data_IF_573234773352
#
_entry.id   IF_573234773352
#
_cell.length_a   1.000
_cell.length_b   1.000
_cell.length_c   1.000
_cell.angle_alpha   90.00
_cell.angle_beta   90.00
_cell.angle_gamma   90.00
#
_symmetry.space_group_name_H-M   'P 1'
#
loop_
_entity.id
_entity.type
_entity.pdbx_description
1 polymer ?
#
# COMPACT_ATOMS: atom_id res chain seq x y z
N UNK A 1 24.47 -25.67 -52.76
CA UNK A 1 25.60 -24.76 -51.74
C UNK A 1 25.23 -24.09 -51.06
N UNK A 2 24.39 -24.39 -49.86
CA UNK A 2 23.13 -23.56 -49.37
C UNK A 2 23.71 -23.40 -47.95
N UNK A 3 23.68 -22.44 -47.38
CA UNK A 3 24.50 -22.45 -45.91
C UNK A 3 23.81 -22.65 -44.82
N UNK A 4 24.32 -23.28 -43.80
CA UNK A 4 24.00 -23.89 -42.43
C UNK A 4 23.73 -23.09 -41.53
N UNK A 5 22.50 -22.36 -41.85
CA UNK A 5 22.37 -21.48 -40.24
C UNK A 5 22.93 -21.71 -39.05
N UNK A 6 23.62 -21.50 -38.40
CA UNK A 6 23.97 -22.25 -37.17
C UNK A 6 22.83 -21.44 -36.15
N UNK A 7 22.79 -22.41 -34.84
CA UNK A 7 21.80 -22.64 -33.81
C UNK A 7 21.79 -20.65 -33.02
N UNK A 8 21.51 -20.50 -33.13
CA UNK A 8 21.17 -19.25 -32.09
C UNK A 8 21.84 -19.73 -30.75
N UNK A 9 23.11 -19.06 -30.40
CA UNK A 9 23.65 -19.16 -29.42
C UNK A 9 22.85 -18.25 -28.36
N UNK A 10 22.01 -18.99 -27.31
CA UNK A 10 21.33 -18.50 -26.00
C UNK A 10 21.82 -17.58 -25.59
N UNK A 11 22.08 -16.43 -25.94
CA UNK A 11 22.56 -15.01 -24.92
C UNK A 11 22.39 -15.07 -23.78
N UNK A 12 23.03 -15.59 -23.34
CA UNK A 12 23.07 -15.42 -21.19
C UNK A 12 22.92 -14.37 -20.63
N UNK A 13 21.58 -13.81 -20.66
CA UNK A 13 21.74 -11.98 -19.58
C UNK A 13 21.48 -12.07 -18.83
N UNK A 14 21.69 -11.06 -18.36
CA UNK A 14 21.48 -11.20 -16.80
C UNK A 14 20.22 -10.73 -16.37
N UNK A 15 19.29 -11.30 -15.52
CA UNK A 15 18.06 -11.14 -15.87
C UNK A 15 17.41 -10.84 -14.65
N UNK A 16 16.71 -10.19 -14.34
CA UNK A 16 15.81 -9.45 -13.00
C UNK A 16 14.54 -9.71 -12.39
N UNK A 17 13.59 -9.60 -11.15
CA UNK A 17 12.59 -10.07 -10.92
C UNK A 17 12.78 -8.69 -9.75
N UNK A 18 11.09 -8.35 -9.84
CA UNK A 18 10.93 -7.26 -9.25
C UNK A 18 9.45 -7.97 -8.12
N UNK A 19 9.39 -7.47 -6.95
CA UNK A 19 8.05 -8.40 -6.13
C UNK A 19 8.25 -7.01 -5.45
N UNK A 20 6.59 -6.16 -5.01
CA UNK A 20 6.42 -5.08 -4.34
C UNK A 20 5.10 -6.00 -3.53
N UNK A 21 5.34 -5.20 -2.16
CA UNK A 21 3.79 -5.38 -1.44
C UNK A 21 3.30 -4.10 -0.57
N UNK A 22 2.57 -3.70 -0.11
CA UNK A 22 1.99 -3.05 0.68
C UNK A 22 1.95 -3.84 2.31
N UNK A 23 2.44 -3.52 2.84
CA UNK A 23 2.29 -4.72 4.35
C UNK A 23 1.11 -4.27 4.85
N UNK A 24 0.24 -5.46 4.93
CA UNK A 24 -0.96 -5.56 5.75
C UNK A 24 -1.50 -5.26 7.09
N UNK A 25 -0.43 -6.24 7.79
CA UNK A 25 -0.21 -5.54 9.61
C UNK A 25 0.66 -4.06 9.14
N UNK A 26 1.92 -4.19 9.06
CA UNK A 26 2.65 -3.14 9.07
C UNK A 26 2.15 -1.78 8.17
N UNK A 27 0.79 -1.00 8.29
CA UNK A 27 0.20 -0.26 6.93
C UNK A 27 1.06 0.58 6.55
N UNK A 28 2.31 1.02 7.23
CA UNK A 28 2.88 1.93 6.85
C UNK A 28 4.11 1.15 6.03
N UNK A 29 4.49 0.37 5.74
CA UNK A 29 5.95 -0.35 5.21
C UNK A 29 5.00 -0.80 3.44
N UNK A 30 6.03 -0.39 2.54
CA UNK A 30 6.12 -0.77 1.37
C UNK A 30 7.32 -1.63 1.02
N UNK A 31 7.17 -3.23 1.08
CA UNK A 31 8.63 -3.61 0.83
C UNK A 31 8.54 -4.15 -0.76
N UNK A 32 9.58 -3.79 -1.00
CA UNK A 32 10.53 -4.23 -2.23
C UNK A 32 11.31 -5.46 -2.17
N UNK A 33 11.10 -6.69 -3.06
CA UNK A 33 12.30 -7.42 -2.91
C UNK A 33 12.92 -7.34 -4.61
N UNK A 34 14.48 -7.03 -5.06
CA UNK A 34 14.40 -6.77 -6.47
C UNK A 34 15.66 -8.35 -6.28
N UNK A 35 15.28 -9.19 -7.30
CA UNK A 35 16.60 -10.50 -7.43
C UNK A 35 17.17 -10.40 -8.92
N UNK A 36 18.50 -10.19 -9.03
CA UNK A 36 19.42 -10.26 -10.00
C UNK A 36 19.96 -11.87 -10.12
N UNK A 37 19.97 -12.42 -11.19
CA UNK A 37 20.82 -13.26 -11.62
C UNK A 37 21.73 -13.28 -12.62
N UNK A 38 22.87 -13.56 -12.15
CA UNK A 38 24.04 -13.06 -13.61
C UNK A 38 24.21 -14.56 -14.10
N UNK A 39 24.09 -14.96 -15.04
CA UNK A 39 24.37 -16.36 -15.92
C UNK A 39 25.90 -15.91 -16.37
N UNK A 40 26.16 -14.99 -16.46
CA UNK A 40 27.59 -15.13 -17.34
C UNK A 40 28.73 -15.42 -16.24
N UNK A 41 29.99 -15.52 -16.83
CA UNK A 41 30.86 -16.36 -16.37
C UNK A 41 31.92 -15.02 -15.47
N UNK A 42 31.19 -13.68 -15.85
CA UNK A 42 32.37 -12.71 -15.57
C UNK A 42 30.89 -11.93 -14.24
N UNK A 43 31.43 -10.98 -13.50
CA UNK A 43 30.75 -10.04 -12.75
C UNK A 43 30.18 -9.13 -13.78
N UNK A 44 28.63 -8.94 -13.22
CA UNK A 44 27.63 -7.81 -13.76
C UNK A 44 27.55 -6.59 -12.91
N UNK A 45 27.42 -5.41 -13.62
CA UNK A 45 26.98 -4.52 -12.75
C UNK A 45 25.66 -3.84 -13.37
N UNK A 46 24.77 -3.94 -12.02
CA UNK A 46 23.84 -3.22 -12.47
C UNK A 46 23.28 -2.01 -12.28
N UNK A 47 23.06 -0.95 -12.88
CA UNK A 47 22.68 0.00 -12.43
C UNK A 47 21.42 0.22 -11.94
N UNK A 48 21.20 1.17 -10.40
CA UNK A 48 20.07 1.07 -9.94
C UNK A 48 19.68 3.00 -9.64
N UNK A 49 19.06 2.74 -10.83
CA UNK A 49 18.32 4.58 -10.97
C UNK A 49 16.81 4.33 -10.45
N UNK A 50 17.20 5.76 -9.16
CA UNK A 50 16.30 6.11 -8.32
C UNK A 50 15.64 7.64 -8.35
N UNK A 51 14.77 7.81 -8.04
CA UNK A 51 14.23 9.43 -7.97
C UNK A 51 14.54 10.01 -6.87
N UNK A 52 15.07 10.94 -7.37
CA UNK A 52 15.60 11.75 -5.84
C UNK A 52 14.19 12.98 -5.47
N UNK A 53 14.14 12.37 -4.21
CA UNK A 53 13.24 13.09 -3.56
C UNK A 53 13.35 13.95 -2.91
N UNK A 54 14.34 14.48 -3.00
CA UNK A 54 14.79 16.28 -2.96
C UNK A 54 14.24 16.83 -3.95
N UNK A 55 13.72 16.65 -5.17
CA UNK A 55 13.37 17.48 -6.05
C UNK A 55 12.22 17.51 -6.27
N UNK A 56 11.04 16.72 -4.73
CA UNK A 56 9.89 17.16 -5.01
C UNK A 56 9.76 18.50 -4.67
N UNK A 57 8.16 18.75 -4.73
CA UNK A 57 7.52 20.02 -4.53
C UNK A 57 6.56 19.66 -2.86
N UNK A 58 6.88 21.02 -2.47
CA UNK A 58 5.92 20.59 -1.31
C UNK A 58 7.11 20.07 -0.02
N UNK A 59 8.71 19.85 -0.50
CA UNK A 59 9.41 19.08 0.91
C UNK A 59 9.34 20.31 1.79
N UNK A 60 8.66 19.55 3.06
CA UNK A 60 8.70 21.11 4.18
C UNK A 60 9.98 20.29 5.41
N UNK A 61 10.29 19.14 5.07
CA UNK A 61 11.16 18.77 6.16
C UNK A 61 12.32 17.14 5.14
N UNK A 62 13.74 17.34 5.78
CA UNK A 62 14.87 16.39 5.07
C UNK A 62 15.91 16.03 6.13
N UNK A 63 15.96 15.11 6.42
CA UNK A 63 16.65 14.77 6.90
C UNK A 63 17.75 13.22 7.26
N UNK A 64 18.44 12.63 7.40
CA UNK A 64 18.96 11.53 7.77
C UNK A 64 19.18 10.52 8.87
N UNK A 65 18.55 9.24 9.01
CA UNK A 65 18.39 8.97 9.95
C UNK A 65 19.38 7.13 9.50
N UNK A 66 20.01 6.66 10.63
CA UNK A 66 20.35 5.45 10.51
C UNK A 66 19.93 4.06 11.46
N UNK A 67 19.43 3.39 11.02
CA UNK A 67 18.79 2.07 11.52
C UNK A 67 19.82 0.80 11.60
N UNK A 68 19.73 0.59 12.49
CA UNK A 68 19.77 -1.39 12.79
C UNK A 68 19.08 -2.29 12.11
N UNK A 69 20.04 -2.80 11.16
CA UNK A 69 19.41 -4.19 9.95
C UNK A 69 19.64 -5.80 10.88
N UNK A 70 19.23 -6.59 11.34
CA UNK A 70 19.35 -7.50 11.89
C UNK A 70 18.76 -8.83 10.93
N UNK A 71 18.49 -8.57 9.89
CA UNK A 71 17.67 -9.57 8.94
C UNK A 71 18.30 -10.45 7.24
N UNK A 72 19.76 -10.09 7.89
CA UNK A 72 20.09 -10.10 6.29
C UNK A 72 20.66 -11.80 6.60
N UNK A 73 20.17 -12.98 5.30
CA UNK A 73 20.26 -13.93 6.09
C UNK A 73 21.81 -14.32 6.06
N UNK A 74 22.35 -15.24 6.55
CA UNK A 74 23.43 -15.84 6.88
C UNK A 74 24.64 -14.45 8.21
N UNK A 75 23.83 -13.54 7.93
CA UNK A 75 25.03 -12.84 9.02
C UNK A 75 24.40 -12.30 10.23
N UNK A 76 25.35 -12.60 11.78
CA UNK A 76 25.36 -12.67 12.85
C UNK A 76 25.37 -11.11 13.58
N UNK A 77 25.77 -10.04 12.16
CA UNK A 77 25.58 -8.79 13.34
C UNK A 77 25.22 -7.92 12.50
N UNK A 78 24.38 -6.72 13.66
CA UNK A 78 23.70 -5.82 12.89
C UNK A 78 24.63 -4.82 11.74
N UNK A 79 23.93 -4.64 10.75
CA UNK A 79 23.91 -3.59 10.00
C UNK A 79 23.55 -2.42 10.07
N UNK A 80 24.35 -1.23 9.63
CA UNK A 80 23.88 0.17 9.56
C UNK A 80 23.42 0.74 8.37
N UNK A 81 21.94 0.84 8.15
CA UNK A 81 21.17 1.29 7.09
C UNK A 81 20.37 2.82 7.26
N UNK A 82 21.08 3.43 6.29
CA UNK A 82 20.80 4.59 6.15
C UNK A 82 19.42 5.09 5.37
N UNK A 83 18.31 6.08 6.19
CA UNK A 83 17.41 6.18 5.70
C UNK A 83 17.15 7.92 5.32
N UNK A 84 16.74 8.56 4.58
CA UNK A 84 16.10 9.65 4.17
C UNK A 84 15.22 9.97 4.51
N UNK A 85 14.67 10.47 5.86
CA UNK A 85 13.44 10.72 6.21
C UNK A 85 13.10 12.29 5.58
N UNK A 86 11.64 12.56 4.94
CA UNK A 86 11.07 13.76 4.56
C UNK A 86 9.67 13.61 4.53
N UNK A 87 9.36 14.84 4.98
CA UNK A 87 7.88 15.31 5.22
C UNK A 87 7.64 16.46 3.70
N UNK A 88 6.40 15.88 3.37
CA UNK A 88 5.83 17.20 2.57
C UNK A 88 4.45 17.61 2.44
N UNK A 89 3.92 18.14 2.52
CA UNK A 89 2.26 18.97 2.22
C UNK A 89 1.79 18.87 0.88
N UNK A 90 0.83 18.27 0.98
CA UNK A 90 -0.31 18.08 -0.26
C UNK A 90 -1.51 18.93 0.10
N UNK A 91 -1.76 20.26 -0.18
CA UNK A 91 -2.32 21.49 -0.27
C UNK A 91 -3.66 21.16 -1.35
N UNK A 92 -4.80 21.37 -0.63
CA UNK A 92 -5.86 21.16 -1.10
C UNK A 92 -6.69 22.69 -1.01
N UNK A 93 -6.29 23.57 -1.82
CA UNK A 93 -6.93 24.82 -1.59
C UNK A 93 -8.35 25.35 -1.25
N UNK A 94 -8.83 26.15 -0.49
CA UNK A 94 -10.24 26.50 -0.29
C UNK A 94 -10.78 27.26 -0.40
N UNK A 95 -11.82 27.61 -1.38
CA UNK A 95 -12.52 28.66 -1.86
C UNK A 95 -13.54 29.17 -0.71
N UNK A 96 -12.49 29.42 0.00
CA UNK A 96 -13.34 30.15 1.24
C UNK A 96 -13.38 32.03 0.91
N UNK A 97 -14.56 32.70 0.81
CA UNK A 97 -15.10 33.94 1.53
C UNK A 97 -15.00 33.91 2.80
N UNK A 98 -13.95 34.93 3.02
CA UNK A 98 -13.43 35.29 4.54
C UNK A 98 -14.54 35.10 6.03
N UNK A 99 -14.16 33.97 6.87
CA UNK A 99 -14.58 34.34 8.43
C UNK A 99 -13.67 33.67 9.64
N UNK A 100 -12.87 32.50 9.15
CA UNK A 100 -12.33 31.61 10.06
C UNK A 100 -11.02 31.79 10.20
N UNK A 101 -10.09 32.69 8.82
CA UNK A 101 -8.65 32.77 8.86
C UNK A 101 -8.21 31.45 8.20
N UNK A 102 -8.89 30.21 8.29
CA UNK A 102 -8.02 29.12 7.20
C UNK A 102 -8.34 29.63 5.77
N UNK A 103 -7.05 28.97 5.25
CA UNK A 103 -6.16 29.16 4.06
C UNK A 103 -6.24 28.16 3.00
N UNK A 104 -6.31 26.76 3.81
CA UNK A 104 -5.76 25.44 2.47
C UNK A 104 -6.70 24.50 3.79
N UNK A 105 -6.68 23.11 3.60
CA UNK A 105 -6.82 22.05 3.82
C UNK A 105 -4.87 21.60 3.42
N UNK A 106 -4.61 20.98 4.22
CA UNK A 106 -3.76 20.40 4.47
C UNK A 106 -3.32 18.57 4.52
N UNK A 107 -2.84 18.14 3.60
CA UNK A 107 -2.36 16.50 4.32
C UNK A 107 -1.06 16.60 4.43
N UNK A 108 -0.49 16.09 5.49
CA UNK A 108 1.10 15.61 5.91
C UNK A 108 1.38 14.76 5.52
N UNK A 109 2.02 14.35 5.27
CA UNK A 109 2.93 12.52 4.16
C UNK A 109 4.32 13.14 4.54
N UNK A 110 4.56 11.76 5.12
CA UNK A 110 6.21 11.59 6.38
C UNK A 110 6.59 10.14 4.96
N UNK A 111 7.71 10.35 4.64
CA UNK A 111 8.43 9.53 3.98
C UNK A 111 9.46 9.00 4.61
N UNK A 112 10.37 7.72 4.60
CA UNK A 112 10.99 6.76 4.95
C UNK A 112 11.81 5.72 4.03
N UNK A 113 12.40 6.96 3.37
CA UNK A 113 13.19 6.36 1.95
C UNK A 113 14.82 5.47 2.27
N UNK A 114 15.15 4.39 1.64
CA UNK A 114 16.44 3.69 2.07
C UNK A 114 17.19 4.19 1.10
N UNK A 115 18.29 4.81 1.74
CA UNK A 115 19.43 5.29 0.96
C UNK A 115 20.10 4.43 0.63
N UNK A 116 20.59 3.61 -1.44
CA UNK A 116 20.98 2.45 -1.71
C UNK A 116 21.97 3.30 -2.54
N UNK A 117 23.41 2.34 -2.80
CA UNK A 117 24.17 2.51 -3.91
C UNK A 117 23.73 2.27 -5.47
N UNK A 118 24.55 3.74 -6.14
CA UNK A 118 23.80 3.96 -7.72
C UNK A 118 24.17 2.51 -8.80
N UNK A 119 25.04 1.58 -8.40
CA UNK A 119 25.30 0.39 -8.59
C UNK A 119 25.44 -0.72 -7.94
N UNK A 120 25.01 -2.04 -7.81
CA UNK A 120 25.21 -3.26 -7.71
C UNK A 120 26.06 -4.40 -8.64
N UNK A 121 26.96 -4.67 -7.64
CA UNK A 121 28.28 -5.86 -8.12
C UNK A 121 27.20 -7.42 -7.79
N UNK A 122 27.04 -7.96 -8.94
CA UNK A 122 26.50 -9.06 -9.43
C UNK A 122 27.78 -10.01 -9.88
N UNK A 123 28.28 -11.20 -8.64
CA UNK A 123 29.25 -11.91 -8.97
C UNK A 123 28.50 -12.72 -10.31
N UNK A 124 29.32 -13.57 -11.04
CA UNK A 124 29.45 -14.88 -12.19
C UNK A 124 28.57 -16.06 -12.04
N UNK A 125 27.93 -16.78 -11.88
CA UNK A 125 26.95 -17.52 -11.96
C UNK A 125 25.85 -17.14 -10.54
N UNK A 126 25.80 -16.29 -9.99
CA UNK A 126 25.29 -16.39 -8.92
C UNK A 126 23.73 -15.68 -8.80
N UNK A 127 22.99 -15.97 -8.03
CA UNK A 127 21.96 -14.95 -7.97
C UNK A 127 21.87 -13.85 -6.54
N UNK A 128 21.36 -12.50 -6.81
CA UNK A 128 21.75 -11.94 -5.10
C UNK A 128 20.30 -11.08 -5.21
N UNK A 129 19.65 -11.54 -4.51
CA UNK A 129 18.68 -10.58 -3.47
C UNK A 129 18.61 -9.15 -2.67
N UNK A 130 18.05 -8.38 -2.69
CA UNK A 130 17.99 -6.93 -1.92
C UNK A 130 16.73 -6.57 -1.60
N UNK A 131 16.82 -6.79 -0.24
CA UNK A 131 15.29 -6.05 0.41
C UNK A 131 14.95 -4.86 0.74
N UNK A 132 14.33 -3.58 0.39
CA UNK A 132 13.82 -2.34 0.10
C UNK A 132 12.79 -2.16 0.99
N UNK A 133 12.80 -2.05 2.14
CA UNK A 133 11.34 -1.66 3.04
C UNK A 133 11.62 0.26 3.32
N UNK A 134 10.25 1.15 2.40
CA UNK A 134 10.13 2.38 2.29
C UNK A 134 9.15 2.49 3.02
N UNK A 135 8.99 3.22 4.70
CA UNK A 135 7.98 3.65 5.32
C UNK A 135 7.39 4.55 4.67
N UNK A 136 6.27 4.49 4.10
CA UNK A 136 5.33 5.85 3.91
C UNK A 136 3.78 5.80 4.80
N UNK A 137 3.48 7.23 5.49
CA UNK A 137 2.49 7.57 6.07
C UNK A 137 1.93 9.01 5.72
N UNK A 138 0.63 9.24 5.53
CA UNK A 138 -0.35 10.35 5.39
C UNK A 138 -1.01 10.68 6.94
N UNK A 139 -1.64 12.01 6.64
CA UNK A 139 -2.55 12.17 7.80
C UNK A 139 -4.06 11.09 7.29
N UNK A 140 -4.64 11.25 8.56
CA UNK A 140 -5.93 10.41 7.93
C UNK A 140 -7.24 11.07 7.79
N UNK A 141 -7.02 12.95 8.05
CA UNK A 141 -7.45 13.78 7.34
C UNK A 141 -6.86 15.26 7.44
N UNK A 142 -7.16 15.78 5.87
CA UNK A 142 -6.91 17.20 6.21
C UNK A 142 -6.97 17.86 7.19
N UNK A 143 -5.79 18.41 7.23
CA UNK A 143 -5.83 19.72 8.40
C UNK A 143 -6.10 20.68 7.91
N UNK A 144 -7.41 21.46 8.79
CA UNK A 144 -7.36 23.15 9.01
C UNK A 144 -6.39 23.63 8.80
N UNK A 145 -6.22 24.43 8.09
CA UNK A 145 -4.52 25.37 8.71
C UNK A 145 -4.68 26.92 8.25
N UNK A 146 -4.09 28.08 8.81
CA UNK A 146 -4.54 29.41 8.61
C UNK A 146 -3.07 29.77 7.91
N UNK A 147 -2.63 30.68 7.70
CA UNK A 147 -0.98 31.25 7.24
C UNK A 147 -0.06 31.51 8.13
N UNK A 148 -0.44 31.49 9.42
CA UNK A 148 0.57 31.24 10.58
C UNK A 148 1.13 30.07 10.63
N UNK A 149 0.06 29.10 10.55
CA UNK A 149 0.50 27.13 10.81
C UNK A 149 1.27 27.35 9.50
N UNK A 150 1.03 27.62 8.25
CA UNK A 150 1.44 27.11 7.43
C UNK A 150 3.12 28.02 7.21
N UNK A 151 3.55 28.78 7.91
CA UNK A 151 4.90 29.68 7.56
C UNK A 151 5.23 28.60 8.87
N UNK A 152 4.71 28.00 9.40
CA UNK A 152 5.47 27.22 10.63
C UNK A 152 6.01 25.71 10.26
N UNK A 153 5.09 25.37 8.88
CA UNK A 153 5.26 24.36 8.79
C UNK A 153 6.80 23.30 8.81
N UNK A 154 8.11 24.12 8.31
CA UNK A 154 9.16 22.97 9.37
C UNK A 154 9.68 23.39 10.74
N UNK A 155 8.82 23.23 11.57
CA UNK A 155 8.67 23.49 12.30
C UNK A 155 8.59 22.28 13.51
N UNK A 156 8.59 21.76 14.65
CA UNK A 156 8.25 20.60 15.19
C UNK A 156 6.93 21.01 16.06
N UNK A 157 6.47 23.16 16.21
CA UNK A 157 5.33 23.22 16.65
C UNK A 157 3.98 23.01 15.78
N UNK A 158 2.96 23.79 16.21
CA UNK A 158 2.08 23.63 15.53
C UNK A 158 0.96 22.65 15.32
N UNK A 159 -0.17 22.64 14.26
CA UNK A 159 -1.16 21.11 14.35
C UNK A 159 0.05 20.48 12.63
N UNK A 160 0.95 21.10 12.15
CA UNK A 160 1.47 20.69 11.12
C UNK A 160 2.75 19.57 12.16
N UNK A 161 3.52 20.48 12.80
CA UNK A 161 4.52 19.78 13.21
C UNK A 161 4.19 18.47 14.29
N UNK A 162 3.26 19.11 14.84
CA UNK A 162 2.57 17.82 15.68
C UNK A 162 1.99 16.10 15.19
N UNK A 163 1.53 16.52 13.76
CA UNK A 163 1.03 15.28 12.99
C UNK A 163 2.07 14.92 12.47
N UNK A 164 2.84 15.32 12.07
CA UNK A 164 4.27 15.42 11.47
C UNK A 164 5.10 13.93 12.37
N UNK A 165 5.62 14.59 13.14
CA UNK A 165 6.16 13.94 14.54
C UNK A 165 5.19 12.75 15.25
N UNK A 166 3.61 12.96 15.11
CA UNK A 166 2.81 11.69 14.76
C UNK A 166 3.26 10.51 13.78
N UNK A 167 2.58 10.53 13.11
CA UNK A 167 3.31 9.77 11.84
C UNK A 167 5.00 9.36 11.05
N UNK A 168 5.77 10.32 11.91
CA UNK A 168 6.98 9.70 12.02
C UNK A 168 7.43 8.71 13.15
N UNK A 169 6.82 8.76 14.19
CA UNK A 169 6.49 7.89 15.45
C UNK A 169 6.34 6.59 14.94
N UNK A 170 5.00 6.07 14.19
CA UNK A 170 4.36 5.16 14.01
C UNK A 170 5.14 4.58 12.62
N UNK A 171 5.60 4.99 11.95
CA UNK A 171 6.51 5.07 10.28
C UNK A 171 7.59 3.94 11.58
N UNK A 172 8.55 4.74 12.47
CA UNK A 172 9.63 4.77 13.01
C UNK A 172 9.32 3.10 13.43
N UNK A 173 8.20 3.21 14.24
CA UNK A 173 8.57 1.72 14.93
C UNK A 173 8.22 0.94 14.34
N UNK A 174 6.99 0.78 13.23
CA UNK A 174 7.06 -0.52 12.20
C UNK A 174 8.13 -0.74 11.47
N UNK A 175 9.34 -0.06 11.13
CA UNK A 175 10.28 0.12 10.44
C UNK A 175 11.39 -0.57 11.13
N UNK A 176 11.63 -0.26 12.46
CA UNK A 176 12.24 -0.70 13.44
C UNK A 176 11.69 -2.33 13.84
N UNK A 177 10.62 -2.62 13.77
CA UNK A 177 10.05 -3.57 13.92
C UNK A 177 10.68 -4.49 12.61
N UNK A 178 10.31 -4.05 11.18
CA UNK A 178 10.30 -4.78 10.47
C UNK A 178 11.73 -5.13 9.89
N UNK A 179 12.69 -4.31 10.03
CA UNK A 179 14.24 -4.30 9.99
C UNK A 179 15.22 -5.62 10.58
N UNK A 180 14.13 -6.18 11.75
CA UNK A 180 14.71 -7.42 12.36
C UNK A 180 14.23 -8.68 11.71
N UNK A 181 13.39 -8.74 11.21
CA UNK A 181 13.04 -10.44 10.58
C UNK A 181 13.39 -9.93 8.69
N UNK A 182 13.78 -11.10 7.99
CA UNK A 182 14.03 -11.11 7.06
C UNK A 182 13.09 -11.36 6.04
N UNK A 183 13.22 -10.35 4.93
CA UNK A 183 11.58 -10.42 3.74
C UNK A 183 10.50 -11.90 3.61
N UNK A 184 11.25 -12.83 3.73
CA UNK A 184 10.50 -14.00 3.95
C UNK A 184 9.72 -13.93 5.01
N UNK A 185 10.18 -13.80 6.31
CA UNK A 185 9.29 -13.34 7.90
C UNK A 185 8.14 -12.51 7.36
N UNK A 186 8.41 -10.97 6.84
CA UNK A 186 7.46 -10.23 6.47
C UNK A 186 6.51 -10.52 5.42
N UNK A 187 7.09 -11.56 4.52
CA UNK A 187 6.41 -12.06 3.41
C UNK A 187 5.46 -12.94 4.10
N UNK A 188 5.82 -13.63 4.90
CA UNK A 188 5.07 -14.87 5.99
C UNK A 188 3.35 -14.11 6.56
N UNK A 189 3.70 -13.17 7.06
CA UNK A 189 3.12 -12.41 7.87
C UNK A 189 1.98 -11.96 6.76
N UNK A 190 2.50 -10.72 6.30
CA UNK A 190 1.55 -10.33 5.01
C UNK A 190 0.48 -11.10 4.73
N UNK A 191 1.03 -12.28 4.06
CA UNK A 191 0.17 -13.67 3.54
C UNK A 191 -0.46 -14.04 4.44
N UNK A 192 -0.28 -14.33 5.60
CA UNK A 192 -0.87 -14.67 6.84
C UNK A 192 -2.15 -13.67 6.96
N UNK A 193 -2.11 -12.21 7.05
CA UNK A 193 -3.23 -11.36 7.44
C UNK A 193 -4.50 -11.18 6.03
N UNK A 194 -3.64 -11.38 4.88
CA UNK A 194 -4.76 -11.98 3.54
C UNK A 194 -5.47 -13.27 3.77
N UNK A 195 -4.67 -13.99 4.23
CA UNK A 195 -5.59 -15.70 4.26
C UNK A 195 -6.66 -15.31 5.59
N UNK A 196 -6.14 -14.42 6.75
CA UNK A 196 -7.19 -14.24 7.71
C UNK A 196 -8.77 -13.56 7.16
N UNK A 197 -8.05 -12.66 6.47
CA UNK A 197 -9.51 -11.87 5.96
C UNK A 197 -10.10 -12.43 4.68
N UNK A 198 -9.33 -13.71 3.77
CA UNK A 198 -10.22 -13.87 2.28
C UNK A 198 -10.02 -15.28 2.90
N UNK A 199 -10.87 -15.79 3.97
CA UNK A 199 -11.31 -17.23 4.37
C UNK A 199 -12.69 -17.61 3.32
N UNK A 200 -13.60 -16.33 2.94
CA UNK A 200 -14.42 -16.46 1.90
C UNK A 200 -14.23 -15.93 -0.11
N UNK A 201 -12.98 -16.83 -0.66
CA UNK A 201 -13.15 -16.42 -1.60
C UNK A 201 -13.70 -16.57 -2.85
N UNK A 202 -14.24 -15.86 -3.49
CA UNK A 202 -15.32 -16.81 -4.60
C UNK A 202 -14.85 -17.39 -5.69
N UNK A 203 -15.13 -18.39 -5.61
CA UNK A 203 -14.86 -19.47 -7.23
C UNK A 203 -16.31 -19.47 -7.36
N UNK A 204 -16.32 -19.11 -9.14
CA UNK A 204 -17.67 -19.22 -9.65
C UNK A 204 -16.87 -20.03 -10.92
N UNK A 205 -17.47 -20.99 -11.68
CA UNK A 205 -17.57 -21.63 -12.99
C UNK A 205 -16.99 -20.64 -13.96
N UNK A 206 -15.99 -20.57 -15.18
CA UNK A 206 -15.84 -19.79 -16.26
C UNK A 206 -17.13 -19.67 -16.81
N UNK A 207 -17.51 -18.63 -17.42
CA UNK A 207 -18.57 -18.58 -18.21
C UNK A 207 -18.14 -17.61 -19.11
N UNK A 208 -18.26 -18.30 -20.70
CA UNK A 208 -18.20 -18.01 -21.89
C UNK A 208 -19.03 -17.02 -22.67
N UNK A 209 -20.05 -16.79 -21.86
CA UNK A 209 -20.73 -15.37 -22.05
C UNK A 209 -20.22 -14.39 -22.42
N UNK A 210 -20.80 -13.46 -23.31
CA UNK A 210 -20.23 -12.30 -23.86
C UNK A 210 -20.80 -11.27 -22.26
N UNK A 211 -19.48 -10.85 -22.27
CA UNK A 211 -19.90 -9.81 -20.67
C UNK A 211 -20.03 -10.85 -19.53
N UNK A 212 -19.66 -11.85 -19.30
CA UNK A 212 -20.31 -12.39 -17.89
C UNK A 212 -18.86 -11.76 -17.11
N UNK A 213 -19.66 -11.61 -15.84
CA UNK A 213 -18.96 -11.32 -14.48
C UNK A 213 -18.13 -13.06 -14.29
N UNK A 214 -16.55 -13.05 -14.33
CA UNK A 214 -16.06 -14.02 -13.54
C UNK A 214 -15.30 -13.93 -12.24
N UNK A 215 -15.15 -15.16 -11.90
CA UNK A 215 -14.40 -14.90 -10.66
C UNK A 215 -13.67 -14.35 -10.33
N UNK A 216 -12.49 -14.73 -11.75
CA UNK A 216 -11.03 -13.85 -11.22
C UNK A 216 -11.06 -12.30 -11.49
N UNK A 217 -12.52 -11.75 -11.86
CA UNK A 217 -13.00 -10.42 -11.83
C UNK A 217 -13.38 -9.88 -10.70
N UNK A 218 -14.24 -10.78 -10.15
CA UNK A 218 -14.86 -10.24 -8.71
C UNK A 218 -13.33 -10.30 -7.84
N UNK A 219 -13.00 -11.68 -7.42
CA UNK A 219 -11.62 -11.45 -6.71
C UNK A 219 -10.65 -10.57 -6.86
N UNK A 220 -10.49 -10.24 -8.16
CA UNK A 220 -9.40 -9.17 -8.13
C UNK A 220 -10.30 -7.24 -7.76
N UNK A 221 -11.45 -7.35 -8.11
CA UNK A 221 -12.03 -6.25 -7.41
C UNK A 221 -12.07 -6.30 -6.15
N UNK A 222 -12.70 -7.13 -5.46
CA UNK A 222 -12.65 -7.30 -4.00
C UNK A 222 -11.11 -7.11 -3.10
N UNK A 223 -9.94 -7.36 -3.96
CA UNK A 223 -8.75 -7.22 -3.40
C UNK A 223 -8.43 -5.73 -3.76
N UNK A 224 -8.58 -5.13 -4.54
CA UNK A 224 -8.71 -3.82 -4.87
C UNK A 224 -9.92 -2.70 -3.41
N UNK A 225 -10.90 -3.69 -3.26
CA UNK A 225 -11.09 -2.03 -2.20
C UNK A 225 -11.24 -2.97 -1.30
N UNK A 226 -10.76 -3.91 -0.27
CA UNK A 226 -10.07 -4.68 0.91
C UNK A 226 -9.10 -3.82 0.75
N UNK A 227 -7.43 -3.69 -0.02
CA UNK A 227 -6.41 -3.48 0.26
C UNK A 227 -6.71 -1.68 0.50
N UNK A 228 -7.67 -1.49 -0.32
CA UNK A 228 -7.72 0.16 -0.15
C UNK A 228 -8.09 0.90 1.25
N UNK A 229 -8.47 -0.37 2.17
CA UNK A 229 -9.28 0.11 3.73
C UNK A 229 -7.71 -0.12 4.75
N UNK A 230 -8.34 -0.20 6.22
CA UNK A 230 -7.93 -0.59 7.13
C UNK A 230 -7.97 -2.04 7.56
N UNK A 231 -7.01 -2.92 7.80
CA UNK A 231 -7.61 -4.00 8.76
C UNK A 231 -7.58 -4.29 10.10
N UNK A 232 -8.52 -3.80 10.97
CA UNK A 232 -8.51 -3.55 12.30
C UNK A 232 -8.02 -4.93 13.23
N UNK A 233 -8.08 -6.18 12.75
CA UNK A 233 -8.09 -7.00 12.83
C UNK A 233 -6.75 -7.41 12.96
N UNK A 234 -5.73 -7.21 12.05
CA UNK A 234 -4.98 -7.62 11.74
C UNK A 234 -3.65 -6.85 11.82
N UNK A 235 -3.77 -5.59 12.66
CA UNK A 235 -2.99 -4.92 13.36
C UNK A 235 -2.40 -5.53 14.60
N UNK A 236 -0.85 -5.37 14.50
CA UNK A 236 0.09 -6.20 15.74
C UNK A 236 -0.52 -5.70 17.55
N UNK A 237 -1.15 -5.00 17.49
CA UNK A 237 -1.55 -3.94 18.87
C UNK A 237 -3.25 -4.14 19.52
N UNK A 238 -3.65 -4.34 18.33
CA UNK A 238 -5.54 -4.22 18.48
C UNK A 238 -5.81 -5.47 18.26
N UNK A 239 -5.45 -6.65 18.94
CA UNK A 239 -5.91 -7.93 18.95
C UNK A 239 -6.78 -7.93 20.23
N UNK A 240 -7.18 -6.97 20.80
CA UNK A 240 -7.45 -6.55 22.64
C UNK A 240 -9.21 -6.54 22.27
N UNK A 241 -9.92 -7.02 23.34
CA UNK A 241 -11.67 -6.85 23.66
C UNK A 241 -11.69 -5.33 23.20
N UNK A 242 -11.08 -4.40 23.34
CA UNK A 242 -11.36 -3.00 22.78
C UNK A 242 -11.52 -2.87 21.06
N UNK A 243 -11.04 -3.73 20.45
CA UNK A 243 -11.00 -3.83 19.16
C UNK A 243 -12.62 -4.50 18.59
N UNK A 244 -12.59 -5.47 18.96
CA UNK A 244 -13.98 -6.70 19.00
C UNK A 244 -15.50 -5.48 19.28
N UNK A 245 -14.76 -5.06 21.09
CA UNK A 245 -16.15 -3.94 20.87
C UNK A 245 -16.33 -2.69 20.42
N UNK A 246 -15.41 -2.11 19.69
CA UNK A 246 -15.40 -1.16 18.49
C UNK A 246 -16.13 -1.39 17.17
N UNK A 247 -15.38 -2.76 16.66
CA UNK A 247 -16.07 -3.40 15.74
C UNK A 247 -17.55 -3.81 15.85
N UNK A 248 -17.84 -3.94 17.11
CA UNK A 248 -19.31 -4.03 17.98
C UNK A 248 -20.37 -3.02 17.58
N UNK A 249 -19.56 -1.58 18.23
CA UNK A 249 -19.99 -0.52 17.67
C UNK A 249 -20.04 -0.37 16.59
N UNK A 250 -19.57 -0.19 15.72
CA UNK A 250 -20.05 0.03 14.11
C UNK A 250 -20.64 -0.82 13.89
N UNK A 251 -20.97 -1.81 13.76
CA UNK A 251 -21.65 -3.27 13.24
C UNK A 251 -22.80 -2.90 13.81
N UNK A 252 -23.56 -1.87 14.66
CA UNK A 252 -24.93 -1.57 14.52
C UNK A 252 -25.18 -0.53 13.95
N UNK A 253 -24.58 0.03 13.56
CA UNK A 253 -24.92 1.13 12.67
C UNK A 253 -25.28 0.74 10.93
N UNK A 254 -25.27 -0.71 11.16
CA UNK A 254 -25.07 -1.56 9.85
C UNK A 254 -26.47 -1.45 9.19
N UNK A 255 -27.35 -1.09 10.37
CA UNK A 255 -29.20 -1.53 10.20
C UNK A 255 -30.04 -0.60 9.26
N UNK A 256 -29.18 0.02 8.61
CA UNK A 256 -30.60 0.45 7.38
C UNK A 256 -29.78 0.17 6.30
N UNK A 257 -28.57 -0.66 5.82
CA UNK A 257 -28.06 -1.26 4.61
C UNK A 257 -29.29 -2.10 3.69
N UNK A 258 -30.04 -1.21 2.52
CA UNK A 258 -30.70 -2.01 1.80
C UNK A 258 -30.21 -1.46 0.11
N UNK A 259 -29.55 -2.21 -0.49
CA UNK A 259 -29.23 -2.36 -1.77
C UNK A 259 -30.32 -2.82 -2.54
N UNK A 260 -30.61 -1.76 -3.37
CA UNK A 260 -31.62 -2.03 -4.34
C UNK A 260 -30.82 -2.47 -5.43
N UNK A 261 -29.55 -2.19 -6.11
CA UNK A 261 -28.76 -3.05 -7.12
C UNK A 261 -28.71 -3.71 -7.18
N UNK A 262 -28.67 -4.47 -8.38
CA UNK A 262 -28.42 -5.83 -8.63
C UNK A 262 -26.49 -5.61 -9.13
N UNK A 263 -25.78 -5.70 -8.04
CA UNK A 263 -24.52 -5.40 -8.50
C UNK A 263 -23.80 -6.27 -9.48
N UNK A 264 -24.25 -7.29 -9.17
CA UNK A 264 -23.56 -8.46 -10.22
C UNK A 264 -23.52 -8.40 -11.35
N UNK A 265 -24.71 -7.48 -11.81
CA UNK A 265 -25.02 -7.39 -13.35
C UNK A 265 -24.58 -6.17 -13.70
N UNK A 266 -23.86 -5.27 -12.94
CA UNK A 266 -22.97 -4.03 -13.63
C UNK A 266 -21.85 -4.12 -14.17
N UNK A 267 -21.66 -3.68 -14.74
CA UNK A 267 -20.39 -3.98 -15.87
C UNK A 267 -19.15 -2.95 -14.60
N UNK A 268 -19.45 -1.63 -14.60
CA UNK A 268 -18.62 -0.72 -14.36
C UNK A 268 -18.37 -1.13 -12.87
N UNK A 269 -18.82 -2.13 -11.94
CA UNK A 269 -18.44 -2.52 -10.59
C UNK A 269 -17.28 -3.06 -10.45
N UNK A 270 -17.05 -4.01 -11.98
CA UNK A 270 -16.18 -5.35 -12.13
C UNK A 270 -15.38 -4.53 -13.28
N UNK A 271 -14.53 -3.64 -13.57
CA UNK A 271 -14.17 -3.28 -14.16
C UNK A 271 -12.74 -3.68 -14.28
N UNK A 272 -11.87 -3.99 -15.33
CA UNK A 272 -10.03 -4.28 -14.69
C UNK A 272 -9.89 -2.96 -14.51
N UNK A 273 -8.91 -3.37 -13.44
CA UNK A 273 -8.26 -1.42 -13.14
C UNK A 273 -6.56 -2.14 -14.23
N UNK A 274 -6.53 -0.94 -14.56
CA UNK A 274 -5.20 -1.05 -15.86
C UNK A 274 -4.04 0.72 -15.48
N UNK A 275 -4.57 1.23 -14.26
CA UNK A 275 -3.76 2.01 -14.23
C UNK A 275 -4.34 2.45 -12.57
N UNK A 276 -3.79 3.83 -11.90
CA UNK A 276 -4.30 4.32 -10.73
C UNK A 276 -5.77 4.93 -11.11
N UNK A 277 -5.82 5.77 -12.25
CA UNK A 277 -6.61 6.93 -12.51
C UNK A 277 -8.41 5.92 -12.22
N UNK A 278 -8.03 4.43 -13.16
CA UNK A 278 -9.23 3.31 -12.88
C UNK A 278 -9.49 2.88 -11.55
N UNK A 279 -8.29 2.49 -11.33
CA UNK A 279 -8.20 2.27 -9.38
C UNK A 279 -9.22 3.21 -8.46
N UNK A 280 -8.77 4.34 -9.13
CA UNK A 280 -9.56 5.86 -8.25
C UNK A 280 -10.96 5.64 -8.43
N UNK A 281 -11.18 5.71 -9.86
CA UNK A 281 -12.82 5.47 -10.03
C UNK A 281 -13.36 3.93 -10.18
N UNK A 282 -12.41 3.12 -9.55
CA UNK A 282 -13.82 1.72 -9.05
C UNK A 282 -13.49 2.36 -7.64
N UNK A 283 -13.06 2.59 -7.35
CA UNK A 283 -13.25 2.87 -5.63
C UNK A 283 -14.25 3.57 -5.36
N UNK A 284 -13.70 4.94 -5.49
CA UNK A 284 -15.23 6.17 -5.63
C UNK A 284 -16.43 5.39 -6.10
N UNK A 285 -16.60 4.81 -7.10
CA UNK A 285 -17.74 3.92 -7.66
C UNK A 285 -18.64 3.32 -6.57
N UNK A 286 -17.61 2.34 -6.47
CA UNK A 286 -18.51 1.48 -5.09
C UNK A 286 -18.80 1.80 -3.55
N UNK A 287 -17.66 3.14 -4.28
CA UNK A 287 -18.45 3.99 -1.99
C UNK A 287 -19.45 4.73 -2.53
N UNK A 288 -19.46 5.42 -3.60
CA UNK A 288 -20.87 6.04 -3.68
C UNK A 288 -22.11 5.16 -3.49
N UNK A 289 -21.75 4.15 -4.58
CA UNK A 289 -23.05 3.34 -3.97
C UNK A 289 -23.57 2.51 -3.34
N UNK A 290 -22.41 2.09 -2.50
CA UNK A 290 -22.93 1.57 -1.46
C UNK A 290 -23.21 2.41 -0.25
N UNK A 291 -22.77 4.03 -0.56
CA UNK A 291 -23.34 5.17 0.32
C UNK A 291 -25.09 5.57 0.55
N UNK A 292 -25.19 5.52 -1.15
CA UNK A 292 -26.82 5.68 -2.02
C UNK A 292 -27.78 4.44 -1.18
N UNK A 293 -26.79 2.96 -1.16
CA UNK A 293 -27.67 1.97 -0.46
C UNK A 293 -28.09 2.21 1.21
N UNK A 294 -27.20 3.34 1.76
CA UNK A 294 -27.01 2.99 3.02
C UNK A 294 -26.59 2.05 3.87
N UNK A 295 -25.63 1.72 3.44
CA UNK A 295 -24.42 0.37 3.42
C UNK A 295 -22.98 1.29 3.53
N UNK A 296 -22.65 2.18 3.85
CA UNK A 296 -21.58 3.17 3.87
C UNK A 296 -20.76 2.82 5.31
N UNK A 297 -21.08 2.32 6.32
CA UNK A 297 -20.77 2.18 7.78
C UNK A 297 -20.22 0.93 7.02
N UNK A 298 -20.20 -0.34 6.70
CA UNK A 298 -19.35 -1.06 6.07
C UNK A 298 -17.91 -0.88 5.52
N UNK A 299 -17.88 0.51 4.99
CA UNK A 299 -16.58 1.04 4.55
C UNK A 299 -15.56 1.36 5.81
N UNK A 300 -16.18 1.87 6.83
CA UNK A 300 -16.18 2.47 7.93
C UNK A 300 -15.52 1.24 9.13
N UNK A 301 -16.02 0.03 9.04
CA UNK A 301 -15.28 -1.19 9.48
C UNK A 301 -14.32 -1.87 8.69
N UNK A 302 -13.80 -1.06 7.76
CA UNK A 302 -12.51 -1.50 7.22
C UNK A 302 -12.85 -2.83 6.08
N UNK A 303 -11.48 -3.34 5.67
CA UNK A 303 -11.76 -4.52 5.40
C UNK A 303 -12.50 -5.48 5.32
N UNK A 304 -12.79 -6.30 6.97
CA UNK A 304 -13.80 -7.43 6.98
C UNK A 304 -15.46 -6.34 6.62
N UNK A 305 -16.02 -5.41 6.99
CA UNK A 305 -16.85 -4.93 6.70
C UNK A 305 -16.91 -5.09 5.35
N UNK A 306 -15.60 -4.44 4.40
CA UNK A 306 -15.78 -4.36 2.74
C UNK A 306 -16.61 -5.56 1.71
N UNK A 307 -15.43 -6.44 2.65
CA UNK A 307 -15.53 -8.25 1.55
C UNK A 307 -17.21 -7.96 2.66
N UNK A 308 -17.73 -8.43 3.43
CA UNK A 308 -18.83 -8.50 4.04
C UNK A 308 -20.09 -8.42 3.07
N UNK A 309 -19.98 -7.05 2.52
CA UNK A 309 -20.98 -5.80 1.84
C UNK A 309 -21.15 -6.42 0.37
N UNK A 310 -19.75 -6.73 0.34
CA UNK A 310 -19.65 -6.63 -1.52
C UNK A 310 -20.42 -8.46 -1.51
N UNK A 311 -19.95 -9.55 -0.60
CA UNK A 311 -20.54 -10.29 -0.22
C UNK A 311 -21.91 -10.68 -0.60
N UNK A 312 -22.67 -9.99 0.58
CA UNK A 312 -23.67 -9.79 0.99
C UNK A 312 -24.88 -9.30 -0.45
N UNK A 313 -24.44 -8.63 -1.39
CA UNK A 313 -24.59 -8.29 -2.50
C UNK A 313 -25.04 -9.45 -3.56
N UNK A 314 -24.48 -10.76 -3.19
CA UNK A 314 -24.83 -11.96 -3.82
C UNK A 314 -25.96 -12.56 -3.26
N UNK A 315 -26.01 -12.44 -2.09
CA UNK A 315 -27.04 -13.56 -1.40
C UNK A 315 -28.62 -13.14 -1.34
N UNK A 316 -29.00 -12.12 -1.48
CA UNK A 316 -30.42 -11.78 -1.39
C UNK A 316 -30.48 -11.75 -2.93
N UNK A 317 -30.19 -12.61 -3.55
CA UNK A 317 -30.53 -12.67 -5.28
C UNK A 317 -31.29 -14.23 -5.14
N UNK A 318 -30.50 -15.22 -4.22
CA UNK A 318 -31.15 -16.84 -4.48
C UNK A 318 -32.07 -17.02 -3.21
N UNK A 319 -33.29 -16.06 -2.72
CA UNK A 319 -34.10 -15.97 -2.17
C UNK A 319 -35.24 -15.53 -2.73
#
# INVERSE_FOLDING_TARGET
MSAEQAPDENELCVSSGTMVYAHRIYTSLLIQNFRVYNPLDDDATVKVNKANVQNWKGVSTLRTIRLKQNNLPDDTNPHDVTYQVVSFLIEDPVNTTESDGIISHVTVVVLFEPVFPDSLTVGSGISQSYSFITGVRASAHPISITKADLAQAASEFGPIGQERKALEAIVFTELVFALQFPEVELRKLHTSAWNRLWISGVTLSYSYAPKALNGPQINRTLYYLTASVPDYFSAPNEGNETTLRLYQQRAKQRTACAPKLDLLRSNEHWEPVRNLQNLQRLLTLWRSTLSEAKCGAFFEDGAHGVLQVSLFIRVMLQS
#
